data_IF_311825717836
#
_entry.id   IF_311825717836
#
_cell.length_a   1.000
_cell.length_b   1.000
_cell.length_c   1.000
_cell.angle_alpha   90.00
_cell.angle_beta   90.00
_cell.angle_gamma   90.00
#
_symmetry.space_group_name_H-M   'P 1'
#
loop_
_entity.id
_entity.type
_entity.pdbx_description
1 polymer ?
#
# COMPACT_ATOMS: atom_id res chain seq x y z
N UNK A 1 -4.38 12.93 11.82
CA UNK A 1 -3.82 12.78 10.51
C UNK A 1 -2.95 11.31 11.12
N UNK A 2 -2.91 10.71 12.17
CA UNK A 2 -2.78 9.77 12.59
C UNK A 2 -3.11 8.22 12.65
N UNK A 3 -4.35 8.33 11.59
CA UNK A 3 -4.85 6.85 11.38
C UNK A 3 -4.12 6.17 10.21
N UNK A 4 -3.43 6.64 9.26
CA UNK A 4 -2.08 5.95 8.23
C UNK A 4 -1.25 5.31 8.82
N UNK A 5 -0.79 5.22 10.11
CA UNK A 5 0.33 4.93 10.85
C UNK A 5 0.17 3.21 10.53
N UNK A 6 -1.42 3.09 11.65
CA UNK A 6 -1.35 1.83 11.58
C UNK A 6 -1.39 0.52 10.65
N UNK A 7 -1.56 1.06 9.41
CA UNK A 7 -1.63 -0.01 8.61
C UNK A 7 -0.11 -0.31 7.69
N UNK A 8 0.78 1.05 7.88
CA UNK A 8 1.88 1.07 7.13
C UNK A 8 2.60 -0.03 7.55
N UNK A 9 2.88 -0.80 8.66
CA UNK A 9 3.78 -1.98 9.16
C UNK A 9 3.41 -2.71 8.27
N UNK A 10 2.08 -3.38 8.02
CA UNK A 10 2.07 -4.49 7.78
C UNK A 10 1.98 -4.47 5.75
N UNK A 11 2.08 -3.86 5.30
CA UNK A 11 2.42 -3.83 3.68
C UNK A 11 3.73 -3.71 3.91
N UNK A 12 4.56 -2.97 4.59
CA UNK A 12 6.30 -2.77 4.59
C UNK A 12 6.39 -4.66 4.86
N UNK A 13 6.14 -5.05 5.98
CA UNK A 13 6.48 -6.20 6.10
C UNK A 13 6.29 -7.78 4.85
N UNK A 14 4.89 -7.44 4.81
CA UNK A 14 4.76 -8.60 3.27
C UNK A 14 5.40 -8.59 2.41
N UNK A 15 5.49 -6.71 1.80
CA UNK A 15 6.01 -6.58 0.68
C UNK A 15 7.53 -7.42 0.93
N UNK A 16 8.26 -6.83 1.54
CA UNK A 16 9.63 -7.35 1.79
C UNK A 16 9.83 -8.59 1.77
N UNK A 17 8.83 -10.05 2.86
CA UNK A 17 8.75 -11.22 2.27
C UNK A 17 8.09 -11.73 1.55
N UNK A 18 7.43 -11.49 0.48
CA UNK A 18 6.98 -11.50 -0.78
C UNK A 18 8.81 -11.51 -1.97
N UNK A 19 9.30 -10.36 -2.18
CA UNK A 19 10.86 -9.89 -2.80
C UNK A 19 11.48 -11.33 -1.96
N UNK A 20 11.91 -11.35 -0.71
CA UNK A 20 12.21 -12.36 -0.59
C UNK A 20 12.09 -14.14 -0.74
N UNK A 21 10.72 -14.39 -0.92
CA UNK A 21 10.48 -15.24 -1.39
C UNK A 21 10.42 -15.60 -2.87
N UNK A 22 10.16 -13.92 -3.55
CA UNK A 22 10.44 -14.04 -5.30
C UNK A 22 11.38 -14.25 -5.59
N UNK A 23 12.54 -13.89 -4.97
CA UNK A 23 14.06 -13.91 -5.24
C UNK A 23 14.85 -15.42 -4.89
N UNK A 24 14.31 -16.12 -3.62
CA UNK A 24 14.13 -17.41 -3.34
C UNK A 24 14.10 -18.25 -4.17
N UNK A 25 12.54 -17.99 -4.89
CA UNK A 25 11.75 -19.32 -5.72
C UNK A 25 11.75 -19.16 -6.40
N UNK A 26 12.16 -18.35 -7.46
CA UNK A 26 12.09 -18.36 -8.88
C UNK A 26 13.69 -18.47 -9.08
N UNK A 27 13.87 -18.83 -10.49
CA UNK A 27 15.17 -18.96 -11.40
C UNK A 27 15.05 -17.54 -12.29
N UNK A 28 16.53 -16.58 -11.69
CA UNK A 28 16.15 -15.44 -12.05
C UNK A 28 17.32 -15.23 -13.15
N UNK A 29 16.72 -14.61 -14.11
CA UNK A 29 17.76 -14.64 -15.83
C UNK A 29 18.93 -14.06 -15.09
N UNK A 30 19.84 -13.44 -15.99
CA UNK A 30 21.17 -13.15 -16.06
C UNK A 30 21.10 -11.78 -15.25
N UNK A 31 20.31 -11.01 -15.97
CA UNK A 31 19.56 -9.93 -16.15
C UNK A 31 18.84 -9.46 -15.15
N UNK A 32 17.63 -9.99 -14.57
CA UNK A 32 16.43 -9.47 -14.10
C UNK A 32 16.76 -8.73 -12.86
N UNK A 33 16.09 -7.84 -13.03
CA UNK A 33 15.69 -6.28 -12.22
C UNK A 33 15.59 -7.01 -10.68
N UNK A 34 14.96 -8.15 -10.46
CA UNK A 34 14.98 -8.75 -9.16
C UNK A 34 16.33 -8.46 -8.41
N UNK A 35 17.53 -8.94 -9.37
CA UNK A 35 18.91 -9.81 -8.36
C UNK A 35 19.37 -7.43 -7.78
N UNK A 36 18.83 -6.82 -7.83
CA UNK A 36 19.05 -5.52 -7.30
C UNK A 36 17.77 -5.41 -6.37
N UNK A 37 16.94 -5.76 -6.51
CA UNK A 37 15.57 -5.30 -5.61
C UNK A 37 16.81 -5.52 -3.87
N UNK A 38 15.94 -4.58 -3.06
CA UNK A 38 16.69 -4.01 -1.65
C UNK A 38 15.59 -4.04 -0.86
N UNK A 39 15.00 -4.92 0.54
CA UNK A 39 14.16 -4.37 1.44
C UNK A 39 13.48 -2.61 1.24
N UNK A 40 12.26 -2.82 1.08
CA UNK A 40 11.57 -1.23 1.58
C UNK A 40 12.06 -0.52 2.50
N UNK A 41 12.31 0.40 3.44
CA UNK A 41 12.02 1.27 4.36
C UNK A 41 10.41 1.65 4.81
N UNK A 42 10.19 2.29 5.55
CA UNK A 42 8.90 3.37 5.96
C UNK A 42 8.86 3.89 5.32
N UNK A 43 10.01 4.74 5.41
CA UNK A 43 9.59 6.18 4.43
C UNK A 43 9.37 6.09 2.91
N UNK A 44 10.01 4.99 2.49
CA UNK A 44 10.11 4.47 0.73
C UNK A 44 7.94 3.96 1.01
N UNK A 45 7.78 3.41 1.89
CA UNK A 45 6.28 2.99 1.82
C UNK A 45 5.31 3.88 2.19
N UNK A 46 5.52 4.91 2.89
CA UNK A 46 5.10 6.30 2.98
C UNK A 46 5.16 7.27 1.61
N UNK A 47 6.22 6.93 1.02
CA UNK A 47 6.17 7.60 -0.36
C UNK A 47 5.53 6.69 -0.97
N UNK A 48 5.24 5.28 -1.08
CA UNK A 48 4.16 5.42 -2.11
C UNK A 48 2.79 5.25 -1.99
N UNK A 49 2.76 5.26 -0.88
CA UNK A 49 1.28 5.78 -0.39
C UNK A 49 0.91 6.78 -0.82
N UNK A 50 1.94 8.30 -0.74
CA UNK A 50 1.33 9.21 -0.99
C UNK A 50 1.63 9.17 -2.45
N UNK A 51 2.38 8.59 -3.56
CA UNK A 51 2.36 8.27 -4.90
C UNK A 51 1.12 7.52 -5.20
N UNK A 52 0.04 6.54 -4.49
CA UNK A 52 -0.85 6.16 -5.18
C UNK A 52 -1.80 7.27 -4.53
N UNK A 53 -2.10 7.82 -3.54
CA UNK A 53 -2.83 8.90 -3.25
C UNK A 53 -3.12 9.63 -4.40
N UNK A 54 -2.13 10.35 -4.82
CA UNK A 54 -1.67 11.65 -6.08
C UNK A 54 -2.08 10.92 -7.40
N UNK A 55 -1.82 9.76 -7.39
CA UNK A 55 -2.15 8.94 -8.80
C UNK A 55 -4.21 9.11 -8.61
N UNK A 56 -4.61 8.68 -7.68
CA UNK A 56 -6.33 8.95 -7.94
C UNK A 56 -6.39 10.53 -7.90
N UNK A 57 -5.45 11.29 -7.79
CA UNK A 57 -5.89 12.43 -7.85
C UNK A 57 -5.67 12.55 -9.62
N UNK A 58 -4.88 12.83 -10.30
CA UNK A 58 -3.90 12.82 -11.06
C UNK A 58 -4.03 11.46 -12.15
N UNK A 59 -5.14 11.36 -13.12
CA UNK A 59 -5.33 10.24 -13.60
C UNK A 59 -5.09 10.22 -14.52
N UNK A 60 -3.29 9.65 -15.20
CA UNK A 60 -3.12 9.03 -16.22
C UNK A 60 -3.52 7.79 -17.33
N UNK A 61 -3.72 7.68 -18.99
CA UNK A 61 -4.23 6.87 -19.41
C UNK A 61 -4.08 5.60 -19.16
N UNK A 62 -2.87 5.51 -18.75
CA UNK A 62 -2.56 3.64 -17.95
C UNK A 62 -1.48 4.21 -17.09
N UNK A 63 -1.14 2.97 -16.36
CA UNK A 63 -0.43 2.82 -14.97
C UNK A 63 1.12 3.19 -15.29
N UNK A 64 2.01 2.56 -16.60
CA UNK A 64 3.18 2.81 -16.85
C UNK A 64 3.43 4.48 -17.52
N UNK A 65 2.39 5.02 -17.55
CA UNK A 65 2.25 6.38 -18.45
C UNK A 65 3.19 7.56 -17.28
N UNK A 66 2.57 7.05 -15.80
CA UNK A 66 3.19 7.81 -14.64
C UNK A 66 4.56 8.08 -14.81
N UNK A 67 5.06 7.04 -15.38
CA UNK A 67 6.72 6.70 -15.16
C UNK A 67 7.51 6.70 -16.66
N UNK A 68 6.07 7.83 -17.60
CA UNK A 68 6.68 7.56 -18.99
C UNK A 68 7.73 9.05 -18.93
N UNK A 69 8.42 9.21 -19.44
CA UNK A 69 9.47 10.35 -19.68
C UNK A 69 9.11 11.59 -21.34
N UNK A 70 8.36 11.08 -22.01
CA UNK A 70 7.91 12.06 -22.90
C UNK A 70 7.31 13.43 -22.10
N UNK A 71 7.25 14.73 -22.81
CA UNK A 71 7.00 15.42 -22.63
C UNK A 71 5.39 15.64 -22.06
N UNK A 72 4.23 15.11 -22.87
CA UNK A 72 3.29 14.67 -22.75
C UNK A 72 2.65 14.61 -21.19
N UNK A 73 3.48 13.34 -21.15
CA UNK A 73 3.62 12.70 -19.15
C UNK A 73 4.53 13.56 -18.26
N UNK A 74 5.09 14.67 -18.52
CA UNK A 74 5.82 15.00 -17.96
C UNK A 74 5.27 15.16 -16.06
N UNK A 75 5.87 14.79 -14.89
CA UNK A 75 5.85 14.28 -14.05
C UNK A 75 6.76 14.20 -12.87
N UNK A 76 6.68 14.39 -11.71
CA UNK A 76 7.45 13.91 -10.08
C UNK A 76 7.70 12.71 -9.99
N UNK A 77 6.72 11.76 -10.74
CA UNK A 77 6.00 10.02 -10.03
C UNK A 77 8.11 9.36 -10.05
N UNK A 78 8.61 9.50 -10.81
CA UNK A 78 9.89 8.53 -11.26
C UNK A 78 11.02 9.71 -10.19
N UNK A 79 10.78 10.52 -9.70
CA UNK A 79 11.97 11.42 -8.31
C UNK A 79 11.69 10.64 -7.38
N UNK A 80 10.18 10.17 -7.02
CA UNK A 80 9.80 9.74 -5.47
C UNK A 80 10.04 8.36 -5.60
N UNK A 81 9.64 7.64 -6.55
CA UNK A 81 9.80 6.06 -6.33
C UNK A 81 10.15 5.27 -8.13
N UNK A 82 10.82 4.36 -8.35
CA UNK A 82 10.99 3.78 -9.26
C UNK A 82 9.67 3.07 -9.76
N UNK A 83 8.91 2.36 -11.01
CA UNK A 83 8.09 1.58 -11.52
C UNK A 83 8.19 0.05 -11.12
N UNK A 84 9.57 -0.15 -10.67
CA UNK A 84 9.88 -1.63 -10.31
C UNK A 84 9.84 -1.49 -9.16
N UNK A 85 9.34 -0.70 -7.84
CA UNK A 85 9.18 -1.22 -6.63
C UNK A 85 7.70 -1.21 -6.39
N UNK A 86 7.30 -0.03 -7.18
CA UNK A 86 5.55 -1.06 -6.90
C UNK A 86 5.10 -1.83 -7.46
N UNK A 87 5.70 -2.46 -8.44
CA UNK A 87 5.44 -3.98 -8.78
C UNK A 87 5.55 -5.20 -8.07
N UNK A 88 6.24 -4.92 -7.11
CA UNK A 88 6.64 -5.62 -5.79
C UNK A 88 5.72 -5.36 -4.46
N UNK A 89 4.47 -4.75 -4.47
CA UNK A 89 3.95 -4.01 -3.23
C UNK A 89 3.22 -5.47 -3.15
N UNK A 90 2.67 -6.24 -1.66
CA UNK A 90 2.06 -6.92 -1.63
C UNK A 90 1.99 -7.03 0.07
N UNK A 91 0.11 -7.26 0.25
CA UNK A 91 -0.64 -7.37 1.27
C UNK A 91 -0.43 -8.56 2.29
N UNK A 92 -0.05 -9.55 1.61
CA UNK A 92 -0.76 -10.48 2.39
C UNK A 92 0.82 -11.55 2.19
N UNK A 93 1.03 -12.73 2.98
CA UNK A 93 1.48 -14.11 2.48
C UNK A 93 1.85 -15.00 1.79
N UNK A 94 2.04 -15.08 0.84
CA UNK A 94 1.49 -16.51 0.14
C UNK A 94 1.41 -17.89 0.13
N UNK A 95 2.41 -17.81 1.60
CA UNK A 95 2.46 -19.21 2.03
C UNK A 95 1.72 -20.07 2.63
N UNK A 96 0.65 -18.97 3.22
CA UNK A 96 -0.40 -19.09 4.16
C UNK A 96 -1.79 -18.38 3.48
N UNK A 97 -2.19 -19.43 2.39
CA UNK A 97 -3.86 -18.57 2.03
C UNK A 97 -4.43 -18.89 3.53
N UNK A 98 -5.01 -17.80 4.02
CA UNK A 98 -6.10 -17.96 5.31
C UNK A 98 -7.48 -17.66 4.87
N UNK A 99 -7.81 -16.75 3.49
CA UNK A 99 -9.36 -16.42 3.68
C UNK A 99 -9.50 -16.23 1.85
N UNK A 100 -9.21 -17.63 1.58
CA UNK A 100 -9.23 -17.70 0.02
C UNK A 100 -9.16 -16.98 -1.01
N UNK A 101 -10.40 -16.55 -1.58
CA UNK A 101 -10.05 -15.47 -3.57
C UNK A 101 -9.42 -14.17 -2.83
N UNK A 102 -9.86 -14.14 -1.59
CA UNK A 102 -9.77 -12.36 -0.90
C UNK A 102 -8.43 -12.11 -0.18
N UNK A 103 -7.59 -13.75 0.08
CA UNK A 103 -6.40 -13.16 0.91
C UNK A 103 -5.41 -12.00 0.39
N UNK A 104 -5.47 -11.99 -0.69
CA UNK A 104 -4.56 -10.65 -1.05
C UNK A 104 -4.95 -9.41 -0.72
N UNK A 105 -5.82 -9.14 -0.05
CA UNK A 105 -6.82 -7.53 0.20
C UNK A 105 -7.02 -7.42 1.81
N UNK A 106 -7.49 -8.86 2.08
CA UNK A 106 -8.41 -9.04 3.23
C UNK A 106 -7.96 -8.29 4.62
N UNK A 107 -6.79 -8.72 4.78
CA UNK A 107 -5.77 -8.18 5.58
C UNK A 107 -5.85 -6.54 5.68
N UNK A 108 -6.04 -6.31 4.71
CA UNK A 108 -5.84 -4.39 5.26
C UNK A 108 -6.87 -4.48 5.03
N UNK A 109 -8.07 -4.68 4.41
CA UNK A 109 -9.58 -4.34 4.55
C UNK A 109 -10.43 -4.15 5.69
N UNK A 110 -9.94 -5.40 6.59
CA UNK A 110 -10.23 -6.20 8.16
C UNK A 110 -9.33 -5.03 8.76
N UNK A 111 -8.16 -4.48 8.88
CA UNK A 111 -7.67 -3.61 9.84
C UNK A 111 -8.11 -2.11 9.37
N UNK A 112 -8.59 -1.57 8.05
CA UNK A 112 -9.65 -0.14 7.43
C UNK A 112 -10.68 -0.61 8.31
N UNK A 113 -11.73 -1.65 7.70
CA UNK A 113 -12.76 -1.53 8.81
C UNK A 113 -12.48 -1.73 10.05
N UNK A 114 -11.95 -2.46 10.89
CA UNK A 114 -11.85 -2.30 12.47
C UNK A 114 -10.68 -0.81 12.91
N UNK A 115 -10.21 -0.70 12.37
CA UNK A 115 -9.83 0.70 12.89
C UNK A 115 -10.66 1.79 12.94
N UNK A 116 -11.33 2.19 11.68
CA UNK A 116 -12.28 3.09 11.29
C UNK A 116 -13.59 2.86 11.70
N UNK A 117 -14.34 2.06 11.81
CA UNK A 117 -15.69 1.83 11.62
C UNK A 117 -15.80 1.46 13.43
N UNK A 118 -15.20 1.37 14.23
CA UNK A 118 -15.22 1.29 15.31
C UNK A 118 -14.71 2.57 16.29
N UNK A 119 -14.09 3.22 15.45
CA UNK A 119 -13.22 4.63 16.57
C UNK A 119 -14.27 5.73 15.95
N UNK A 120 -14.85 5.91 14.67
CA UNK A 120 -15.74 6.89 14.18
C UNK A 120 -17.03 6.56 14.19
N UNK A 121 -17.96 5.62 14.53
CA UNK A 121 -19.09 4.90 15.27
C UNK A 121 -18.98 5.65 16.77
N UNK A 122 -18.53 5.10 17.51
CA UNK A 122 -17.65 5.21 18.70
C UNK A 122 -17.94 6.86 18.95
N UNK A 123 -17.22 7.59 18.08
CA UNK A 123 -17.37 9.27 18.64
C UNK A 123 -18.44 9.73 18.44
N UNK A 124 -18.92 8.94 17.06
CA UNK A 124 -20.30 10.10 17.02
C UNK A 124 -21.62 9.34 17.80
N UNK A 125 -21.79 8.18 18.63
CA UNK A 125 -22.26 7.70 19.42
C UNK A 125 -22.00 8.34 20.98
N UNK A 126 -21.16 8.54 21.11
CA UNK A 126 -20.28 9.31 22.79
C UNK A 126 -21.20 10.80 22.15
N UNK A 127 -21.06 11.27 21.11
CA UNK A 127 -21.22 13.06 21.12
C UNK A 127 -22.53 12.95 20.80
N UNK A 128 -23.67 12.18 20.45
CA UNK A 128 -24.90 12.12 20.46
C UNK A 128 -25.72 11.60 21.89
N UNK A 129 -24.84 11.12 22.48
CA UNK A 129 -25.34 11.18 24.07
C UNK A 129 -24.92 12.20 25.30
N UNK A 130 -23.78 12.86 25.02
CA UNK A 130 -23.70 14.08 25.59
C UNK A 130 -24.51 15.22 24.93
N UNK A 131 -25.32 15.14 23.60
CA UNK A 131 -26.31 16.48 23.36
C UNK A 131 -27.51 16.26 23.82
N UNK A 132 -28.14 14.65 23.96
CA UNK A 132 -29.16 14.31 24.30
C UNK A 132 -29.25 14.29 25.95
N UNK A 133 -28.34 14.90 27.02
CA UNK A 133 -28.14 14.83 28.29
C UNK A 133 -28.96 16.45 28.74
N UNK A 134 -28.46 17.11 27.98
CA UNK A 134 -28.60 18.57 28.10
C UNK A 134 -30.33 19.15 27.91
N UNK A 135 -31.36 18.47 28.02
CA UNK A 135 -32.57 18.65 28.32
C UNK A 135 -33.31 18.14 29.12
#
# INVERSE_FOLDING_TARGET
METMTDCLPIDFYETNRYASQSLRNRKLKAYSRLKKWTPIDRTEMRNFLGLVMWMGLVNMPGLVDYWWKDILYANKVTEVMSRNRLDMFHCSNNEKPEHGRLDKIQKLVDILISTRYSTLFMREKKRFCRVGRKT
#
